data_IF_944510309716
#
_entry.id   IF_944510309716
#
_cell.length_a   1.000
_cell.length_b   1.000
_cell.length_c   1.000
_cell.angle_alpha   90.00
_cell.angle_beta   90.00
_cell.angle_gamma   90.00
#
_symmetry.space_group_name_H-M   'P 1'
#
loop_
_entity.id
_entity.type
_entity.pdbx_description
1 polymer ?
#
# COMPACT_ATOMS: atom_id res chain seq x y z
N UNK A 1 28.53 25.55 -7.23
CA UNK A 1 27.54 26.34 -6.04
C UNK A 1 26.40 25.06 -5.98
N UNK A 2 26.02 24.91 -4.69
CA UNK A 2 25.00 23.63 -4.29
C UNK A 2 23.68 24.82 -3.96
N UNK A 3 22.43 24.46 -4.70
CA UNK A 3 21.24 25.73 -4.64
C UNK A 3 21.03 25.53 -2.74
N UNK A 4 20.68 26.23 -1.83
CA UNK A 4 20.12 26.02 -0.70
C UNK A 4 19.05 26.00 -1.15
N UNK A 5 18.34 25.50 -0.22
CA UNK A 5 16.64 25.01 -0.79
C UNK A 5 16.25 25.77 0.21
N UNK A 6 15.05 26.80 0.07
CA UNK A 6 14.42 27.60 0.84
C UNK A 6 14.13 26.78 2.08
N UNK A 7 13.69 27.40 3.25
CA UNK A 7 12.70 26.93 4.43
C UNK A 7 11.73 26.71 4.08
N UNK A 8 10.93 26.73 3.14
CA UNK A 8 8.99 26.98 2.59
C UNK A 8 9.07 25.52 2.01
N UNK A 9 10.54 24.98 1.36
CA UNK A 9 10.55 23.84 0.09
C UNK A 9 10.70 22.53 1.67
N UNK A 10 12.22 22.93 2.72
CA UNK A 10 12.12 22.05 3.64
C UNK A 10 10.58 21.57 4.73
N UNK A 11 10.13 22.52 4.87
CA UNK A 11 8.63 22.45 5.69
C UNK A 11 7.84 21.69 4.68
N UNK A 12 7.58 21.62 3.57
CA UNK A 12 6.61 21.02 2.40
C UNK A 12 7.56 19.35 2.72
N UNK A 13 9.01 19.39 2.47
CA UNK A 13 9.32 17.89 2.41
C UNK A 13 9.16 16.77 3.77
N UNK A 14 9.03 17.88 4.96
CA UNK A 14 8.79 17.63 6.18
C UNK A 14 7.31 17.08 6.66
N UNK A 15 6.37 17.47 6.06
CA UNK A 15 4.97 17.48 6.02
C UNK A 15 4.77 16.04 5.03
N UNK A 16 5.45 15.25 4.43
CA UNK A 16 5.35 14.11 3.43
C UNK A 16 5.19 12.70 3.90
N UNK A 17 5.33 13.05 5.53
CA UNK A 17 5.19 12.32 6.26
C UNK A 17 4.24 11.66 7.36
N UNK A 18 3.24 11.98 6.88
CA UNK A 18 1.64 12.20 7.20
C UNK A 18 1.71 10.61 7.80
N UNK A 19 1.20 10.15 8.93
CA UNK A 19 1.61 8.45 9.32
C UNK A 19 -0.30 8.05 9.19
N UNK A 20 0.40 8.24 7.91
CA UNK A 20 -1.36 7.27 7.16
C UNK A 20 -0.89 6.00 7.01
N UNK A 21 -2.39 5.26 8.07
CA UNK A 21 -2.18 4.05 7.61
C UNK A 21 -1.95 3.07 6.10
N UNK A 22 -1.29 2.09 6.36
CA UNK A 22 -0.85 1.63 4.80
C UNK A 22 -2.19 1.29 4.54
N UNK A 23 -2.67 1.21 2.96
CA UNK A 23 -4.01 0.97 2.38
C UNK A 23 -3.51 -0.67 2.38
N UNK A 24 -4.80 -0.91 2.46
CA UNK A 24 -4.77 -2.87 2.06
C UNK A 24 -4.74 -2.49 0.36
N UNK A 25 -3.71 -3.93 -0.23
CA UNK A 25 -3.64 -3.79 -1.14
C UNK A 25 -5.07 -4.35 -2.23
N UNK A 26 -5.07 -4.52 -3.40
CA UNK A 26 -5.83 -4.53 -3.88
C UNK A 26 -5.75 -5.29 -5.41
N UNK A 27 -6.23 -7.07 -5.79
CA UNK A 27 -5.70 -7.50 -6.90
C UNK A 27 -6.94 -7.59 -7.93
N UNK A 28 -6.42 -7.40 -9.69
CA UNK A 28 -7.67 -7.90 -10.36
C UNK A 28 -8.01 -9.29 -10.71
N UNK A 29 -7.65 -10.11 -10.25
CA UNK A 29 -7.53 -11.81 -10.08
C UNK A 29 -7.14 -12.70 -9.17
N UNK A 30 -8.02 -13.28 -8.56
CA UNK A 30 -7.69 -14.30 -7.43
C UNK A 30 -6.22 -14.73 -7.39
N UNK A 31 -5.60 -15.04 -8.68
CA UNK A 31 -4.58 -15.74 -8.73
C UNK A 31 -3.63 -14.74 -7.75
N UNK A 32 -3.53 -13.75 -8.55
CA UNK A 32 -2.44 -12.19 -8.07
C UNK A 32 -2.60 -12.35 -6.31
N UNK A 33 -3.59 -12.69 -5.63
CA UNK A 33 -3.81 -12.00 -4.59
C UNK A 33 -2.95 -13.36 -3.76
N UNK A 34 -3.51 -14.85 -4.60
CA UNK A 34 -2.42 -15.65 -4.03
C UNK A 34 -1.33 -15.94 -3.76
N UNK A 35 -0.43 -15.64 -5.33
CA UNK A 35 0.23 -15.37 -5.43
C UNK A 35 1.11 -14.17 -4.26
N UNK A 36 0.84 -12.92 -4.16
CA UNK A 36 1.24 -11.81 -3.20
C UNK A 36 1.14 -12.99 -1.76
N UNK A 37 -0.17 -13.49 -0.89
CA UNK A 37 -0.21 -14.05 -0.23
C UNK A 37 1.23 -14.93 0.08
N UNK A 38 1.22 -15.73 -0.51
CA UNK A 38 1.96 -16.73 -0.86
C UNK A 38 4.26 -15.57 -0.67
N UNK A 39 4.11 -15.02 -1.59
CA UNK A 39 5.43 -14.11 -1.23
C UNK A 39 5.48 -13.50 0.05
N UNK A 40 4.43 -13.14 0.71
CA UNK A 40 4.32 -12.60 1.86
C UNK A 40 4.10 -13.07 3.09
N UNK A 41 4.09 -14.61 2.60
CA UNK A 41 3.97 -15.74 3.64
C UNK A 41 2.69 -15.50 4.89
N UNK A 42 1.84 -15.00 4.50
CA UNK A 42 0.61 -14.75 4.95
C UNK A 42 -0.33 -16.36 4.90
N UNK A 43 -0.38 -17.04 5.78
CA UNK A 43 -0.96 -18.34 5.81
C UNK A 43 -2.70 -18.17 5.90
N UNK A 44 -3.21 -17.23 6.88
CA UNK A 44 -4.61 -17.10 7.14
C UNK A 44 -5.12 -16.15 6.14
N UNK A 45 -5.45 -16.37 5.17
CA UNK A 45 -6.36 -15.19 4.70
C UNK A 45 -7.33 -15.53 3.72
N UNK A 46 -8.38 -14.55 3.77
CA UNK A 46 -9.82 -14.42 3.16
C UNK A 46 -9.70 -13.69 1.82
N UNK A 47 -10.34 -13.72 0.75
CA UNK A 47 -10.77 -13.12 -0.57
C UNK A 47 -11.53 -12.31 -0.68
N UNK A 48 -11.62 -11.16 -0.33
CA UNK A 48 -13.08 -10.19 -0.08
C UNK A 48 -12.79 -9.24 -1.16
N UNK A 49 -14.09 -9.91 -2.39
CA UNK A 49 -14.39 -8.79 -3.85
C UNK A 49 -14.93 -7.45 -3.71
N UNK A 50 -14.51 -6.27 -3.35
CA UNK A 50 -14.64 -5.04 -2.64
C UNK A 50 -15.68 -4.74 -4.22
N UNK A 51 -15.39 -4.98 -5.33
CA UNK A 51 -15.98 -4.62 -6.74
C UNK A 51 -16.00 -5.57 -7.61
N UNK A 52 -16.51 -5.69 -8.65
CA UNK A 52 -16.54 -6.38 -9.76
C UNK A 52 -15.23 -7.29 -10.08
N UNK A 53 -14.54 -6.08 -10.35
CA UNK A 53 -12.75 -6.37 -10.81
C UNK A 53 -11.69 -6.25 -9.87
N UNK A 54 -11.96 -6.14 -8.17
CA UNK A 54 -10.98 -6.13 -7.50
C UNK A 54 -11.89 -6.92 -6.42
N UNK A 55 -9.78 -7.41 -5.76
CA UNK A 55 -10.11 -8.55 -4.64
C UNK A 55 -9.51 -8.14 -3.34
N UNK A 56 -9.47 -7.95 -2.24
CA UNK A 56 -8.52 -7.58 -1.59
C UNK A 56 -8.45 -8.86 -0.43
N UNK A 57 -7.41 -8.66 0.18
CA UNK A 57 -6.43 -9.94 1.08
C UNK A 57 -7.39 -9.28 2.12
N UNK A 58 -7.98 -10.46 3.12
CA UNK A 58 -8.29 -9.89 4.33
C UNK A 58 -7.45 -11.00 5.06
N UNK A 59 -6.73 -10.71 6.39
CA UNK A 59 -5.64 -11.04 6.76
C UNK A 59 -6.40 -12.09 8.51
N UNK A 60 -6.57 -12.63 9.01
CA UNK A 60 -7.39 -13.01 9.94
C UNK A 60 -6.02 -13.45 11.09
#
# INVERSE_FOLDING_TARGET
MARKTSPKQLRRMVNIGRKRAPRPKTFKTEEAAKAYAKEKGIKDFELDPIRADKIRILTK
#
